data_IF_160984537218
#
_entry.id   IF_160984537218
#
_cell.length_a   1.000
_cell.length_b   1.000
_cell.length_c   1.000
_cell.angle_alpha   90.00
_cell.angle_beta   90.00
_cell.angle_gamma   90.00
#
_symmetry.space_group_name_H-M   'P 1'
#
loop_
_entity.id
_entity.type
_entity.pdbx_description
1 polymer ?
#
# COMPACT_ATOMS: atom_id res chain seq x y z
N UNK A 1 26.54 5.51 0.80
CA UNK A 1 25.87 6.81 0.16
C UNK A 1 24.46 6.38 0.88
N UNK A 2 24.56 6.34 2.16
CA UNK A 2 22.85 5.37 2.69
C UNK A 2 21.77 6.35 2.87
N UNK A 3 22.15 7.91 1.85
CA UNK A 3 20.71 8.83 1.75
C UNK A 3 20.66 9.42 0.48
N UNK A 4 19.96 8.15 -0.41
CA UNK A 4 19.21 8.77 -1.46
C UNK A 4 17.97 9.56 -0.95
N UNK A 5 16.98 10.38 -1.57
CA UNK A 5 15.56 10.79 -1.29
C UNK A 5 14.68 9.95 -1.37
N UNK A 6 15.10 8.46 -2.65
CA UNK A 6 14.66 7.56 -3.12
C UNK A 6 13.95 6.93 -1.80
N UNK A 7 14.95 6.70 -0.77
CA UNK A 7 15.34 5.20 -0.10
C UNK A 7 14.19 6.04 1.33
N UNK A 8 14.17 6.98 1.23
CA UNK A 8 12.89 7.98 2.44
C UNK A 8 11.57 7.67 1.64
N UNK A 9 11.37 7.98 0.61
CA UNK A 9 10.19 7.63 0.17
C UNK A 9 9.52 6.28 -0.14
N UNK A 10 10.27 5.26 -0.10
CA UNK A 10 10.02 3.83 0.14
C UNK A 10 10.04 3.49 1.62
N UNK A 11 10.49 4.03 2.26
CA UNK A 11 10.36 3.92 3.56
C UNK A 11 8.92 4.42 4.39
N UNK A 12 8.60 5.32 3.54
CA UNK A 12 7.64 6.60 4.01
C UNK A 12 6.02 5.38 3.18
N UNK A 13 6.40 4.81 2.33
CA UNK A 13 5.64 3.86 1.67
C UNK A 13 5.39 2.64 2.38
N UNK A 14 6.44 2.16 2.57
CA UNK A 14 6.38 0.73 3.62
C UNK A 14 5.68 0.90 5.24
N UNK A 15 5.50 2.04 5.78
CA UNK A 15 4.87 2.78 7.24
C UNK A 15 3.41 3.15 6.59
N UNK A 16 3.43 3.58 5.47
CA UNK A 16 1.99 4.06 5.35
C UNK A 16 1.38 2.69 4.80
N UNK A 17 1.59 1.42 4.39
CA UNK A 17 0.74 0.59 3.91
C UNK A 17 1.03 -0.60 5.42
N UNK A 18 1.84 -0.85 5.96
CA UNK A 18 1.76 -1.09 6.68
C UNK A 18 0.75 -0.69 8.26
N UNK A 19 0.72 0.33 8.06
CA UNK A 19 -0.19 1.48 9.00
C UNK A 19 -1.66 0.97 8.56
N UNK A 20 -2.05 1.19 7.33
CA UNK A 20 -3.38 0.60 6.81
C UNK A 20 -3.47 -0.59 7.10
N UNK A 21 -2.79 -1.48 7.30
CA UNK A 21 -3.15 -2.70 7.73
C UNK A 21 -4.37 -2.81 9.00
N UNK A 22 -3.60 -1.53 9.98
CA UNK A 22 -3.62 -1.49 11.36
C UNK A 22 -5.31 -0.66 11.70
N UNK A 23 -4.90 0.64 10.68
CA UNK A 23 -6.44 1.31 10.83
C UNK A 23 -7.62 1.23 10.10
N UNK A 24 -8.68 1.13 10.66
CA UNK A 24 -10.20 1.05 9.75
C UNK A 24 -10.25 1.38 8.69
N UNK A 25 -10.81 0.49 7.51
CA UNK A 25 -11.00 1.21 6.12
C UNK A 25 -12.10 1.23 5.87
N UNK A 26 -12.99 0.55 6.77
CA UNK A 26 -14.39 1.63 7.01
C UNK A 26 -15.29 1.49 8.14
N UNK A 27 -16.14 1.94 8.45
CA UNK A 27 -17.13 1.91 9.61
C UNK A 27 -18.54 1.94 9.78
N UNK A 28 -19.04 1.61 10.19
CA UNK A 28 -20.33 1.62 10.67
C UNK A 28 -20.97 1.18 11.79
N UNK A 29 -22.07 2.30 12.40
CA UNK A 29 -22.52 2.17 13.67
C UNK A 29 -24.24 1.81 13.43
N UNK A 30 -24.80 0.70 13.24
CA UNK A 30 -26.08 1.40 12.96
C UNK A 30 -26.97 -0.23 14.14
N UNK A 31 -27.63 0.26 14.84
CA UNK A 31 -28.95 -0.29 15.64
C UNK A 31 -28.36 -1.00 16.45
N UNK A 32 -26.94 -0.31 16.78
CA UNK A 32 -26.27 -0.79 18.17
C UNK A 32 -25.22 -1.35 17.88
N UNK A 33 -24.70 -2.12 16.61
CA UNK A 33 -24.12 -2.67 16.18
C UNK A 33 -23.03 -2.14 15.56
N UNK A 34 -22.00 -2.32 16.00
CA UNK A 34 -20.80 -1.86 15.58
C UNK A 34 -20.23 -2.90 14.30
N UNK A 35 -19.68 -2.26 13.07
CA UNK A 35 -19.63 -2.94 11.96
C UNK A 35 -17.94 -2.26 11.24
N UNK A 36 -17.21 -2.74 11.66
CA UNK A 36 -15.71 -2.05 10.95
C UNK A 36 -15.13 -3.28 10.37
N UNK A 37 -14.37 -2.42 8.87
CA UNK A 37 -13.70 -3.53 7.96
C UNK A 37 -11.83 -2.55 8.11
N UNK A 38 -11.43 -3.96 8.56
CA UNK A 38 -9.87 -3.72 8.78
C UNK A 38 -9.32 -4.16 7.66
N UNK A 39 -8.34 -4.48 7.00
CA UNK A 39 -7.36 -5.12 6.16
C UNK A 39 -7.89 -6.21 6.91
N UNK A 40 -7.70 -7.06 7.53
CA UNK A 40 -7.71 -8.17 8.13
C UNK A 40 -8.84 -9.14 7.83
N UNK A 41 -9.94 -8.33 8.49
CA UNK A 41 -11.35 -8.86 9.02
C UNK A 41 -11.97 -7.79 8.73
N UNK A 42 -13.70 -8.32 8.84
CA UNK A 42 -14.57 -7.80 8.93
C UNK A 42 -15.18 -8.03 10.54
N UNK A 43 -15.54 -7.21 11.27
CA UNK A 43 -15.94 -7.03 12.76
C UNK A 43 -17.71 -6.86 12.53
N UNK A 44 -18.58 -7.75 12.82
CA UNK A 44 -20.11 -7.16 12.76
C UNK A 44 -20.32 -7.98 14.06
N UNK A 45 -20.82 -6.56 14.79
CA UNK A 45 -21.67 -7.15 16.24
C UNK A 45 -21.12 -7.97 17.34
N UNK A 46 -19.20 -8.06 17.01
CA UNK A 46 -18.48 -8.71 17.93
C UNK A 46 -17.98 -9.89 17.10
N UNK A 47 -18.83 -10.53 16.29
CA UNK A 47 -18.09 -11.64 15.53
C UNK A 47 -17.19 -10.97 14.12
N UNK A 48 -15.74 -11.88 14.47
CA UNK A 48 -15.05 -11.74 13.43
C UNK A 48 -14.91 -12.45 12.33
N UNK A 49 -14.89 -11.78 11.05
CA UNK A 49 -14.57 -12.53 10.25
C UNK A 49 -13.28 -12.33 9.04
N UNK A 50 -12.69 -13.43 8.88
CA UNK A 50 -11.53 -13.07 8.38
C UNK A 50 -11.39 -13.46 6.61
N UNK A 51 -12.05 -14.20 6.39
CA UNK A 51 -12.63 -14.84 4.81
C UNK A 51 -13.03 -13.92 4.24
N UNK A 52 -13.35 -12.86 3.06
CA UNK A 52 -12.38 -13.33 2.53
C UNK A 52 -11.45 -11.81 2.47
N UNK A 53 -11.84 -10.74 3.50
CA UNK A 53 -11.34 -9.74 3.91
C UNK A 53 -9.85 -9.72 4.27
N UNK A 54 -9.42 -11.06 4.24
CA UNK A 54 -8.01 -10.86 4.67
C UNK A 54 -6.60 -10.98 3.76
N UNK A 55 -7.31 -11.13 2.66
CA UNK A 55 -6.57 -10.71 1.14
C UNK A 55 -6.32 -9.24 1.27
N UNK A 56 -6.42 -8.34 1.27
CA UNK A 56 -6.22 -6.40 1.25
C UNK A 56 -5.17 -6.74 2.34
N UNK A 57 -5.03 -7.20 3.17
CA UNK A 57 -3.90 -7.30 4.25
C UNK A 57 -2.73 -8.37 3.48
N UNK A 58 -2.89 -9.48 3.30
CA UNK A 58 -1.98 -10.09 2.40
C UNK A 58 -1.16 -9.32 1.05
N UNK A 59 -2.23 -8.48 0.70
CA UNK A 59 -1.65 -7.96 -0.60
C UNK A 59 -0.98 -6.64 0.38
N UNK A 60 -1.19 -6.18 1.39
CA UNK A 60 -0.28 -5.06 1.54
C UNK A 60 0.75 -5.53 2.39
N UNK A 61 1.14 -6.34 2.78
CA UNK A 61 2.00 -7.18 3.65
C UNK A 61 3.34 -7.34 2.33
N UNK A 62 2.78 -8.18 1.28
CA UNK A 62 3.06 -7.90 0.22
C UNK A 62 3.64 -7.27 -0.42
N UNK A 63 3.17 -6.15 -1.14
CA UNK A 63 3.54 -5.02 -1.19
C UNK A 63 4.92 -4.22 -0.20
N UNK A 64 4.35 -3.88 1.15
CA UNK A 64 5.79 -3.41 2.27
C UNK A 64 6.43 -4.45 1.98
N UNK A 65 6.81 -5.90 1.99
CA UNK A 65 7.57 -6.35 1.70
C UNK A 65 8.57 -6.12 0.65
N UNK A 66 8.06 -6.38 -0.73
CA UNK A 66 8.79 -5.67 -2.29
C UNK A 66 9.16 -4.41 -1.85
N UNK A 67 8.38 -3.26 -1.29
CA UNK A 67 9.65 -2.38 -1.07
C UNK A 67 10.26 -2.22 -0.22
N UNK A 68 10.52 -3.08 0.75
CA UNK A 68 11.68 -3.28 1.54
C UNK A 68 12.77 -3.72 0.87
N UNK A 69 12.39 -4.72 0.22
CA UNK A 69 13.71 -5.47 -0.89
C UNK A 69 13.72 -4.01 -1.81
N UNK A 70 12.98 -3.49 -1.88
CA UNK A 70 13.34 -2.67 -2.84
C UNK A 70 14.70 -1.79 -2.62
N UNK A 71 14.39 -1.41 -1.15
CA UNK A 71 15.23 -0.57 -0.39
C UNK A 71 16.83 -1.30 -0.27
N UNK A 72 16.86 -2.77 -0.16
CA UNK A 72 18.14 -3.42 0.07
C UNK A 72 18.46 -3.24 -1.24
N UNK A 73 18.23 -3.23 -2.20
CA UNK A 73 18.85 -3.41 -3.44
C UNK A 73 19.44 -2.37 -4.33
N UNK A 74 20.31 -1.21 -3.51
CA UNK A 74 20.27 0.18 -3.55
C UNK A 74 21.16 -0.02 -4.55
N UNK A 75 22.23 -1.34 -4.44
CA UNK A 75 23.28 -1.32 -5.96
C UNK A 75 23.11 -1.53 -7.19
N UNK A 76 21.64 -2.14 -7.07
CA UNK A 76 21.15 -2.02 -8.64
C UNK A 76 19.92 -1.36 -9.14
N UNK A 77 20.35 -0.42 -9.08
CA UNK A 77 19.27 0.48 -9.82
C UNK A 77 17.79 -0.38 -10.76
N UNK A 78 18.58 -0.93 -11.85
CA UNK A 78 17.81 -1.76 -12.86
C UNK A 78 16.71 -2.24 -11.82
N UNK A 79 17.15 -3.66 -11.22
CA UNK A 79 16.57 -4.19 -10.35
C UNK A 79 15.34 -3.43 -9.86
N UNK A 80 16.26 -2.19 -9.03
CA UNK A 80 14.95 -1.10 -8.37
C UNK A 80 14.28 -0.91 -9.04
N UNK A 81 14.03 -0.36 -9.56
CA UNK A 81 12.92 -0.23 -11.03
C UNK A 81 11.74 -0.98 -11.78
N UNK A 82 12.58 -2.35 -11.83
CA UNK A 82 11.41 -3.59 -11.80
C UNK A 82 11.20 -4.15 -10.94
N UNK A 83 11.28 -4.10 -9.24
CA UNK A 83 10.91 -3.95 -8.46
C UNK A 83 9.74 -2.73 -7.71
N UNK A 84 9.81 -1.89 -8.11
CA UNK A 84 9.43 -0.48 -7.71
C UNK A 84 8.00 -0.67 -8.93
N UNK A 85 8.07 -1.24 -10.20
CA UNK A 85 7.09 -1.65 -10.59
C UNK A 85 6.11 -2.82 -10.90
N UNK A 86 7.01 -3.85 -10.01
CA UNK A 86 5.73 -4.77 -9.11
C UNK A 86 5.41 -4.58 -8.25
N UNK A 87 6.04 -3.34 -7.03
CA UNK A 87 5.31 -3.48 -5.64
C UNK A 87 3.92 -2.47 -6.66
N UNK A 88 4.40 -1.09 -7.42
CA UNK A 88 3.36 -0.62 -7.92
C UNK A 88 1.71 -1.40 -8.22
N UNK A 89 2.13 -2.63 -8.66
CA UNK A 89 0.94 -3.50 -8.72
C UNK A 89 0.15 -4.63 -7.92
N UNK A 90 0.91 -4.71 -6.95
CA UNK A 90 0.68 -5.08 -5.54
C UNK A 90 0.10 -3.72 -4.86
N UNK A 91 0.46 -2.77 -5.01
CA UNK A 91 -0.55 -1.59 -3.95
C UNK A 91 -1.81 -1.47 -4.63
N UNK A 92 -1.98 -1.62 -6.12
CA UNK A 92 -3.04 -0.82 -6.78
C UNK A 92 -4.22 -2.19 -6.61
N UNK A 93 -3.53 -3.39 -6.81
CA UNK A 93 -4.57 -4.60 -5.77
C UNK A 93 -4.78 -4.84 -4.82
N UNK A 94 -4.18 -3.90 -3.90
CA UNK A 94 -4.56 -3.66 -2.31
C UNK A 94 -5.46 -2.60 -2.39
N UNK A 95 -5.63 -1.41 -2.97
CA UNK A 95 -6.74 -0.15 -3.29
C UNK A 95 -7.91 -1.10 -3.77
N UNK A 96 -7.64 -1.87 -5.10
CA UNK A 96 -9.23 -2.39 -5.57
C UNK A 96 -9.46 -3.32 -4.89
N UNK A 97 -8.89 -4.19 -4.17
CA UNK A 97 -9.70 -5.28 -2.65
C UNK A 97 -10.17 -4.36 -1.57
N UNK A 98 -9.40 -3.24 -1.54
CA UNK A 98 -10.17 -2.54 -0.12
C UNK A 98 -11.42 -2.06 -0.47
N UNK A 99 -11.48 -1.07 -1.69
CA UNK A 99 -12.78 -0.46 -2.11
C UNK A 99 -13.65 -1.60 -2.82
N UNK A 100 -13.13 -2.67 -3.38
CA UNK A 100 -14.38 -3.53 -3.27
C UNK A 100 -15.25 -4.25 -2.39
N UNK A 101 -14.09 -4.39 -1.30
CA UNK A 101 -14.73 -5.14 -0.13
C UNK A 101 -15.39 -4.26 0.94
N UNK A 102 -15.36 -2.93 0.94
CA UNK A 102 -16.27 -1.55 1.20
C UNK A 102 -17.23 -1.52 0.33
N UNK A 103 -16.81 -1.38 -0.51
CA UNK A 103 -18.31 -0.88 -1.62
C UNK A 103 -19.37 -2.59 -1.63
N UNK A 104 -18.98 -3.44 -1.92
CA UNK A 104 -20.00 -4.47 -1.26
C UNK A 104 -20.44 -4.92 0.31
N UNK A 105 -19.99 -3.85 0.81
CA UNK A 105 -20.36 -3.89 2.45
C UNK A 105 -21.27 -3.05 3.02
N UNK A 106 -21.28 -1.62 2.00
CA UNK A 106 -22.49 -0.52 1.72
C UNK A 106 -23.34 -0.82 0.83
N UNK A 107 -23.17 -1.76 0.22
CA UNK A 107 -24.50 -1.89 -0.47
C UNK A 107 -25.34 -3.21 0.03
N UNK A 108 -24.51 -4.17 1.18
CA UNK A 108 -25.00 -4.71 1.61
C UNK A 108 -26.19 -4.63 3.07
N UNK A 109 -25.45 -3.51 3.81
CA UNK A 109 -26.24 -2.90 5.11
C UNK A 109 -26.71 -1.60 4.98
N UNK A 110 -27.21 -1.85 3.25
CA UNK A 110 -28.12 -0.05 2.58
C UNK A 110 -27.80 1.04 3.53
N UNK A 111 -26.50 1.18 3.78
CA UNK A 111 -26.53 2.03 4.96
C UNK A 111 -25.10 2.65 4.69
N UNK A 112 -24.74 3.97 4.06
CA UNK A 112 -23.78 4.39 4.41
C UNK A 112 -22.87 4.72 5.60
N UNK A 113 -21.57 4.17 5.28
CA UNK A 113 -20.90 4.21 6.45
C UNK A 113 -19.51 4.60 6.24
N UNK A 114 -18.77 5.40 6.88
CA UNK A 114 -17.18 6.59 7.08
C UNK A 114 -16.35 5.34 6.39
N UNK A 115 -15.68 6.48 5.77
CA UNK A 115 -14.20 5.76 5.24
C UNK A 115 -13.34 5.99 5.86
N UNK A 116 -12.60 5.16 6.56
CA UNK A 116 -11.43 5.78 7.73
C UNK A 116 -10.01 5.76 6.98
N UNK A 117 -9.08 5.96 7.75
CA UNK A 117 -7.91 6.06 7.24
C UNK A 117 -7.57 4.98 6.77
N UNK A 118 -7.51 3.94 7.13
CA UNK A 118 -7.29 2.63 6.24
C UNK A 118 -7.06 2.31 4.90
N UNK A 119 -8.32 3.36 4.31
CA UNK A 119 -8.46 3.27 2.57
C UNK A 119 -7.79 4.18 2.06
N UNK A 120 -7.10 5.23 3.10
CA UNK A 120 -6.14 6.56 2.18
C UNK A 120 -4.86 6.19 2.10
N UNK A 121 -4.40 5.55 3.24
CA UNK A 121 -3.03 5.02 3.23
C UNK A 121 -2.63 4.71 2.27
N UNK A 122 -2.89 3.51 1.24
CA UNK A 122 -2.30 2.82 0.27
C UNK A 122 -2.38 3.57 -0.87
N UNK A 123 -3.05 4.48 -1.14
CA UNK A 123 -2.73 5.82 -1.56
C UNK A 123 -1.90 6.70 -1.58
N UNK A 124 -1.56 7.30 -0.52
CA UNK A 124 -0.19 7.59 -0.14
C UNK A 124 0.93 7.09 -0.51
N UNK A 125 1.03 5.69 -0.03
CA UNK A 125 2.45 4.18 -0.52
C UNK A 125 2.29 4.68 -1.94
N UNK A 126 1.43 4.28 -2.81
CA UNK A 126 1.60 4.73 -4.22
C UNK A 126 2.08 6.00 -4.56
N UNK A 127 1.37 6.97 -4.22
CA UNK A 127 2.65 8.44 -4.84
C UNK A 127 3.48 8.10 -4.49
N UNK A 128 4.04 7.85 -3.23
CA UNK A 128 5.73 7.71 -2.58
C UNK A 128 6.39 6.64 -3.13
N UNK A 129 5.92 5.68 -3.70
CA UNK A 129 6.70 4.48 -4.46
C UNK A 129 6.50 5.12 -5.63
N UNK A 130 5.37 5.82 -6.95
CA UNK A 130 5.92 6.54 -8.28
C UNK A 130 7.18 7.72 -7.92
N UNK A 131 6.85 8.67 -6.76
CA UNK A 131 8.14 9.73 -6.40
C UNK A 131 10.08 8.85 -6.23
N UNK A 132 9.60 7.66 -5.49
CA UNK A 132 10.83 6.64 -5.61
C UNK A 132 11.30 6.18 -6.59
N UNK A 133 10.73 5.50 -7.80
CA UNK A 133 10.66 5.56 -8.68
C UNK A 133 11.24 6.84 -9.62
N UNK A 134 10.70 7.52 -9.48
CA UNK A 134 11.27 8.76 -11.01
C UNK A 134 12.86 9.39 -10.15
N UNK A 135 12.72 9.64 -8.93
CA UNK A 135 14.46 9.46 -8.54
C UNK A 135 15.03 8.52 -9.00
N UNK A 136 14.82 7.46 -8.57
CA UNK A 136 15.97 6.11 -8.95
C UNK A 136 15.96 6.31 -10.50
N UNK A 137 15.32 6.58 -11.43
CA UNK A 137 15.07 6.38 -12.47
C UNK A 137 16.44 7.88 -13.35
N UNK A 138 16.06 8.68 -12.56
CA UNK A 138 17.10 9.93 -13.26
C UNK A 138 18.23 9.73 -12.80
N UNK A 139 19.01 9.11 -11.15
CA UNK A 139 19.65 8.72 -11.16
C UNK A 139 20.49 7.53 -11.71
N UNK A 140 19.70 6.49 -12.57
CA UNK A 140 19.77 5.83 -13.40
C UNK A 140 20.68 6.42 -14.95
N UNK A 141 20.06 7.62 -15.33
CA UNK A 141 20.56 8.34 -16.59
C UNK A 141 21.69 9.22 -15.84
N UNK A 142 21.95 9.84 -14.78
CA UNK A 142 22.91 9.93 -14.59
C UNK A 142 24.42 9.45 -15.17
N UNK A 143 24.29 8.05 -14.12
CA UNK A 143 25.34 7.33 -14.69
C UNK A 143 25.50 7.16 -15.70
N UNK A 144 24.73 6.50 -16.51
CA UNK A 144 24.82 6.17 -18.02
C UNK A 144 25.72 7.01 -18.93
N UNK A 145 24.86 8.60 -18.38
CA UNK A 145 25.84 9.60 -19.32
C UNK A 145 26.55 10.29 -18.65
N UNK A 146 27.64 9.44 -17.64
CA UNK A 146 28.54 9.61 -17.34
C UNK A 146 29.50 8.70 -17.75
N UNK A 147 29.36 7.79 -17.76
CA UNK A 147 29.67 6.40 -18.52
C UNK A 147 30.31 6.13 -20.27
N UNK A 148 29.35 7.36 -20.54
CA UNK A 148 29.00 7.70 -21.93
C UNK A 148 30.53 8.60 -22.76
N UNK A 149 31.33 9.57 -21.40
CA UNK A 149 32.01 10.58 -21.54
C UNK A 149 33.07 9.68 -21.35
N UNK A 150 33.58 8.47 -20.99
CA UNK A 150 34.95 7.93 -20.68
C UNK A 150 35.22 7.06 -21.60
#
# INVERSE_FOLDING_TARGET
MWQRIQTVFLAIAVLSLLSSTVFPVWTLEQNGELHVLTAFYYLKGGVYQYNPYSLTAVLAVASATVAFIEITKFKNRLTQIKLGALNSLFMAATIISSVWFATNLIKANEAGGGYGLGMWLPGLAVICNLVANFFIRKDERLVRDSDRLR
#
